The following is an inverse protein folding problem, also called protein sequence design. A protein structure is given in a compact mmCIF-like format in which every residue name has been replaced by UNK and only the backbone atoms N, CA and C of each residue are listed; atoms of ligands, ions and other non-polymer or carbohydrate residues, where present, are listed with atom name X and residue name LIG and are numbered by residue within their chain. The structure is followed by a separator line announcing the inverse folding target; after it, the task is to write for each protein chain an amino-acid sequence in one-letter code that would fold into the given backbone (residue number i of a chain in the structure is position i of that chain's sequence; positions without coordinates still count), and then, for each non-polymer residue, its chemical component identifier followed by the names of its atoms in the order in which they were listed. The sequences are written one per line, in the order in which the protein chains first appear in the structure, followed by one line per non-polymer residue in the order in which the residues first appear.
data_IF_470051489330
#
_entry.id   IF_470051489330
#
_cell.length_a   1.000
_cell.length_b   1.000
_cell.length_c   1.000
_cell.angle_alpha   90.00
_cell.angle_beta   90.00
_cell.angle_gamma   90.00
#
_symmetry.space_group_name_H-M   'P 1'
#
loop_
_entity.id
_entity.type
_entity.pdbx_description
1 polymer ?
#
# COMPACT_ATOMS: atom_id res chain seq x y z
N UNK A 1 12.26 9.63 7.25
CA UNK A 1 11.62 8.28 6.64
C UNK A 1 12.02 7.96 4.81
N UNK A 2 12.53 6.52 4.85
CA UNK A 2 13.50 5.99 3.89
C UNK A 2 12.30 5.68 2.76
N UNK A 3 12.52 6.49 1.53
CA UNK A 3 11.99 6.25 -0.20
C UNK A 3 12.75 4.91 -0.62
N UNK A 4 11.79 4.14 -1.37
CA UNK A 4 12.71 3.48 -1.97
C UNK A 4 11.39 3.29 -3.61
N UNK A 5 12.34 3.13 -4.66
CA UNK A 5 11.51 3.61 -5.81
C UNK A 5 11.72 2.01 -6.78
N UNK A 6 11.16 2.03 -7.49
CA UNK A 6 11.22 0.75 -8.48
C UNK A 6 11.06 1.67 -9.81
N UNK A 7 11.31 0.29 -10.71
CA UNK A 7 11.52 0.67 -12.39
C UNK A 7 10.04 0.99 -12.89
N UNK A 8 9.24 0.81 -12.31
CA UNK A 8 7.84 1.60 -12.89
C UNK A 8 7.23 2.50 -12.09
N UNK A 9 7.64 3.81 -12.36
CA UNK A 9 7.29 4.98 -12.13
C UNK A 9 5.81 5.02 -11.47
N UNK A 10 5.95 6.13 -10.09
CA UNK A 10 4.60 6.29 -9.04
C UNK A 10 5.04 5.39 -8.01
N UNK A 11 5.20 4.44 -8.41
CA UNK A 11 5.26 3.41 -6.88
C UNK A 11 6.56 3.32 -6.01
N UNK A 12 5.82 3.89 -4.72
CA UNK A 12 6.83 3.80 -3.78
C UNK A 12 7.09 2.94 -2.66
N UNK A 13 8.02 2.21 -1.88
CA UNK A 13 8.17 2.19 -0.52
C UNK A 13 8.53 2.86 0.29
N UNK A 14 7.91 3.09 1.62
CA UNK A 14 8.20 3.95 2.27
C UNK A 14 8.84 2.74 3.25
N UNK A 15 9.42 3.88 4.07
CA UNK A 15 10.03 2.73 5.12
C UNK A 15 10.46 4.12 6.48
N UNK A 16 9.13 4.08 7.41
CA UNK A 16 9.14 4.97 8.50
C UNK A 16 9.93 4.24 9.42
N UNK A 17 10.58 5.57 10.24
CA UNK A 17 11.76 5.14 11.06
C UNK A 17 10.97 4.80 12.52
N UNK A 18 10.99 3.59 13.21
CA UNK A 18 10.97 3.24 14.66
C UNK A 18 11.90 3.22 15.54
N UNK A 19 11.22 3.13 16.46
CA UNK A 19 11.91 3.97 17.55
C UNK A 19 11.47 2.65 18.73
N UNK A 20 12.78 1.74 18.87
CA UNK A 20 12.68 0.69 19.10
C UNK A 20 13.12 0.52 21.06
N UNK A 21 12.74 0.29 21.81
CA UNK A 21 13.36 -0.16 23.34
C UNK A 21 13.31 -1.60 23.80
N UNK A 22 13.43 -2.05 25.02
CA UNK A 22 12.63 -3.41 25.67
C UNK A 22 11.94 -3.20 25.98
N UNK A 23 10.30 -2.55 26.09
CA UNK A 23 8.91 -2.49 26.06
C UNK A 23 8.21 -2.77 24.32
N UNK A 24 9.37 -2.67 23.05
CA UNK A 24 8.37 -2.87 22.14
C UNK A 24 8.83 -1.40 21.29
N UNK A 25 8.32 -1.19 20.53
CA UNK A 25 8.65 0.31 19.26
C UNK A 25 7.05 0.81 19.13
N UNK A 26 8.05 2.11 18.86
CA UNK A 26 6.96 3.02 18.31
C UNK A 26 7.46 3.40 17.17
N UNK A 27 6.29 3.97 16.36
CA UNK A 27 6.36 4.96 14.84
C UNK A 27 5.24 5.68 14.83
N UNK A 28 5.63 6.73 14.31
CA UNK A 28 4.47 7.68 13.35
C UNK A 28 4.16 6.74 12.02
N UNK A 29 2.72 6.55 12.18
CA UNK A 29 1.65 5.48 11.11
C UNK A 29 1.56 6.49 9.51
N UNK A 30 1.43 7.80 10.10
CA UNK A 30 0.68 8.58 9.16
C UNK A 30 0.67 10.30 9.49
N UNK A 31 1.44 11.02 8.48
CA UNK A 31 1.62 12.57 9.29
C UNK A 31 0.64 13.43 7.73
N UNK A 32 -0.09 13.43 7.92
CA UNK A 32 -0.70 14.19 6.50
C UNK A 32 0.04 15.34 6.07
N UNK A 33 0.57 16.34 6.47
CA UNK A 33 1.46 16.93 5.41
C UNK A 33 2.87 16.77 5.07
N UNK A 34 3.20 16.11 5.67
CA UNK A 34 4.88 14.98 5.44
C UNK A 34 4.13 14.05 4.29
N UNK A 35 3.15 13.28 4.23
CA UNK A 35 2.57 12.48 3.30
C UNK A 35 2.19 12.76 2.34
N UNK A 36 1.35 14.02 2.50
CA UNK A 36 1.09 14.41 1.28
C UNK A 36 1.78 15.57 0.29
N UNK A 37 2.83 16.04 1.22
CA UNK A 37 3.53 16.37 0.06
C UNK A 37 5.10 15.76 -0.40
N UNK A 38 5.09 14.23 -0.03
CA UNK A 38 5.92 13.32 -0.20
C UNK A 38 5.39 12.72 -1.60
N UNK A 39 3.56 12.45 -1.52
CA UNK A 39 3.36 11.87 -2.53
C UNK A 39 2.16 12.44 -3.64
N UNK A 40 2.33 13.64 -3.36
CA UNK A 40 1.49 14.48 -4.45
C UNK A 40 -0.04 14.29 -3.94
N UNK A 41 -0.44 14.00 -3.08
CA UNK A 41 -2.15 13.75 -2.92
C UNK A 41 -2.46 13.06 -1.60
N UNK A 42 -3.89 14.06 -1.23
CA UNK A 42 -3.99 13.57 -0.08
C UNK A 42 -5.16 12.61 0.18
N UNK A 43 -5.51 12.13 1.45
CA UNK A 43 -6.10 10.43 1.64
C UNK A 43 -7.39 10.67 2.92
N UNK A 44 -8.21 10.45 1.61
CA UNK A 44 -9.69 10.48 1.99
C UNK A 44 -10.20 9.27 2.79
N UNK A 45 -9.91 8.26 3.15
CA UNK A 45 -10.43 6.97 3.56
C UNK A 45 -9.64 6.07 4.07
N UNK A 46 -9.99 5.55 5.40
CA UNK A 46 -9.05 4.40 5.95
C UNK A 46 -9.57 3.27 5.79
N UNK A 47 -9.21 1.73 5.31
CA UNK A 47 -9.85 0.49 5.70
C UNK A 47 -9.26 -0.19 6.37
N UNK A 48 -9.66 -1.31 6.66
CA UNK A 48 -8.71 -2.49 7.52
C UNK A 48 -9.50 -3.65 6.97
N UNK A 49 -8.25 -4.96 6.74
CA UNK A 49 -8.96 -6.12 6.57
C UNK A 49 -7.93 -7.12 7.95
N UNK A 50 -8.86 -7.78 7.80
CA UNK A 50 -8.55 -9.27 8.98
C UNK A 50 -8.85 -10.97 7.83
N UNK A 51 -7.43 -11.00 7.72
CA UNK A 51 -7.51 -12.17 6.68
C UNK A 51 -6.75 -13.37 7.40
N UNK A 52 -7.34 -14.87 6.73
CA UNK A 52 -6.44 -16.10 7.16
C UNK A 52 -5.76 -16.05 6.16
N UNK A 53 -4.47 -17.04 6.55
CA UNK A 53 -3.51 -17.51 5.90
C UNK A 53 -4.35 -18.39 4.42
N UNK A 54 -3.69 -17.64 3.26
CA UNK A 54 -3.85 -17.97 1.84
C UNK A 54 -4.80 -17.27 1.16
N UNK A 55 -5.43 -16.52 1.76
CA UNK A 55 -6.32 -15.49 1.61
C UNK A 55 -6.10 -14.34 0.61
N UNK A 56 -6.48 -14.33 -1.24
CA UNK A 56 -5.88 -13.56 -2.08
C UNK A 56 -6.96 -12.87 -2.19
N UNK A 57 -6.72 -11.47 -1.95
CA UNK A 57 -7.66 -10.13 -2.55
C UNK A 57 -7.05 -9.69 -3.46
N UNK A 58 -7.93 -9.06 -4.30
CA UNK A 58 -8.23 -8.35 -5.69
C UNK A 58 -8.01 -9.52 -6.92
N UNK A 59 -7.18 -9.10 -8.41
CA UNK A 59 -7.13 -7.59 -7.93
C UNK A 59 -8.20 -6.74 -8.21
N UNK A 60 -7.68 -4.93 -7.55
CA UNK A 60 -8.78 -4.16 -7.43
C UNK A 60 -8.48 -3.38 -8.55
N UNK A 61 -9.21 -2.72 -9.50
CA UNK A 61 -8.83 -1.60 -9.98
C UNK A 61 -10.24 -0.44 -9.94
N UNK A 62 -9.74 1.12 -9.63
CA UNK A 62 -11.29 1.60 -9.98
C UNK A 62 -11.01 2.82 -11.38
N UNK A 63 -11.83 3.03 -11.92
CA UNK A 63 -11.38 3.48 -13.50
C UNK A 63 -11.40 5.03 -13.02
N UNK A 64 -11.31 6.30 -13.75
CA UNK A 64 -11.58 7.59 -13.65
C UNK A 64 -13.10 7.76 -13.52
N UNK A 65 -13.85 8.86 -13.12
CA UNK A 65 -13.19 9.59 -12.18
C UNK A 65 -12.74 9.19 -10.73
N UNK A 66 -12.70 7.75 -9.92
CA UNK A 66 -12.85 7.50 -8.64
C UNK A 66 -11.77 6.32 -8.65
N UNK A 67 -10.41 6.70 -9.86
CA UNK A 67 -9.26 6.08 -9.48
C UNK A 67 -8.61 6.57 -7.97
N UNK A 68 -8.57 5.33 -7.42
CA UNK A 68 -7.88 5.38 -6.15
C UNK A 68 -6.32 5.05 -6.07
N UNK A 69 -5.12 6.33 -5.33
CA UNK A 69 -4.38 5.90 -5.14
C UNK A 69 -4.39 5.31 -3.53
N UNK A 70 -3.31 4.31 -2.92
CA UNK A 70 -3.71 3.38 -1.89
C UNK A 70 -1.95 3.58 -1.44
N UNK A 71 -2.37 3.76 -0.05
CA UNK A 71 -1.00 3.50 1.01
C UNK A 71 -1.26 2.63 1.81
N UNK A 72 -0.98 1.03 1.84
CA UNK A 72 -0.75 0.09 2.37
C UNK A 72 0.33 -0.58 2.98
N UNK A 73 -0.33 -1.04 4.10
CA UNK A 73 0.99 -1.65 4.97
C UNK A 73 0.19 -2.61 5.69
N UNK A 74 0.94 -3.36 6.95
CA UNK A 74 0.56 -4.53 7.63
C UNK A 74 0.66 -4.22 8.49
N UNK A 75 -0.17 -4.35 9.92
CA UNK A 75 0.00 -3.95 11.03
C UNK A 75 0.13 -5.52 12.01
N UNK A 76 -0.52 -6.22 11.30
CA UNK A 76 -0.01 -7.80 12.45
C UNK A 76 0.14 -8.99 11.20
N UNK A 77 1.21 -9.85 11.20
CA UNK A 77 1.41 -10.61 10.00
C UNK A 77 1.84 -10.60 9.25
N UNK A 78 1.61 -10.83 7.40
CA UNK A 78 2.11 -10.80 6.52
C UNK A 78 2.15 -11.10 5.35
N UNK A 79 1.58 -10.47 4.02
CA UNK A 79 1.48 -10.31 2.46
C UNK A 79 2.11 -10.58 1.41
N UNK A 80 2.21 -11.08 0.65
CA UNK A 80 2.49 -10.49 -1.10
C UNK A 80 1.78 -10.21 -1.56
N UNK A 81 2.32 -8.51 -1.18
CA UNK A 81 1.69 -7.18 -2.16
C UNK A 81 2.28 -7.48 -3.73
N UNK A 82 0.82 -7.26 -4.70
CA UNK A 82 1.29 -6.90 -6.33
C UNK A 82 0.16 -5.61 -6.29
N UNK A 83 1.33 -4.92 -7.27
CA UNK A 83 0.71 -3.73 -7.54
C UNK A 83 1.06 -3.69 -9.51
N UNK A 84 0.10 -3.53 -10.00
CA UNK A 84 0.04 -3.67 -11.77
C UNK A 84 -0.16 -2.41 -12.38
N UNK A 85 0.87 -2.04 -13.00
CA UNK A 85 0.73 -0.57 -14.28
C UNK A 85 -0.58 -1.12 -15.01
N UNK A 86 -1.48 -0.33 -14.88
CA UNK A 86 -2.47 -0.25 -15.92
C UNK A 86 -3.42 1.31 -16.91
N UNK A 87 -2.11 2.13 -16.54
CA UNK A 87 -2.21 3.36 -17.35
C UNK A 87 -1.59 3.21 -18.49
N UNK A 88 -2.43 3.62 -19.89
CA UNK A 88 -2.58 2.88 -21.16
C UNK A 88 -1.39 3.73 -21.48
N UNK A 89 -0.71 4.74 -21.48
CA UNK A 89 0.20 5.45 -22.07
C UNK A 89 1.70 5.40 -21.19
N UNK A 90 1.58 4.52 -20.39
CA UNK A 90 2.73 4.15 -19.49
C UNK A 90 3.69 3.29 -20.58
N UNK A 91 5.05 3.25 -20.20
CA UNK A 91 6.10 2.47 -20.95
C UNK A 91 5.80 1.82 -20.09
N UNK A 92 5.77 1.33 -19.22
CA UNK A 92 5.48 0.12 -18.42
C UNK A 92 4.03 -1.10 -18.19
N UNK A 93 3.23 -0.11 -19.19
CA UNK A 93 1.89 -1.05 -18.89
C UNK A 93 1.85 -2.41 -19.17
N UNK A 94 1.31 -2.79 -17.94
CA UNK A 94 1.02 -4.85 -17.74
C UNK A 94 2.46 -5.08 -16.78
N UNK A 95 3.10 -4.38 -16.49
CA UNK A 95 4.40 -4.85 -15.40
C UNK A 95 4.04 -4.51 -14.32
N UNK A 96 3.95 -5.43 -13.57
CA UNK A 96 4.26 -5.17 -11.47
C UNK A 96 5.30 -5.33 -11.20
N UNK A 97 5.03 -4.76 -9.76
CA UNK A 97 5.83 -5.19 -8.45
C UNK A 97 4.92 -6.21 -7.74
N UNK A 98 6.11 -6.56 -7.01
CA UNK A 98 5.74 -7.92 -6.40
C UNK A 98 6.57 -7.32 -4.45
N UNK A 99 6.11 -6.96 -3.44
CA UNK A 99 6.54 -6.51 -2.05
C UNK A 99 6.27 -7.51 -1.29
N UNK A 100 6.91 -8.24 -0.44
CA UNK A 100 6.43 -8.91 1.22
C UNK A 100 6.68 -7.68 1.61
N UNK A 101 5.19 -7.45 2.61
CA UNK A 101 4.69 -6.80 3.76
C UNK A 101 4.47 -7.28 5.15
N UNK A 102 5.15 -6.50 6.20
CA UNK A 102 4.69 -6.99 7.13
C UNK A 102 5.01 -6.26 8.67
N UNK A 103 4.16 -6.70 9.58
CA UNK A 103 4.08 -5.86 10.32
C UNK A 103 6.11 -6.08 11.44
N UNK A 104 6.59 -7.20 10.88
CA UNK A 104 8.36 -6.79 11.37
C UNK A 104 8.70 -5.80 10.50
N UNK A 105 8.60 -5.51 9.44
CA UNK A 105 9.42 -4.91 8.09
C UNK A 105 9.13 -3.51 8.13
N UNK A 106 7.62 -3.14 8.54
CA UNK A 106 6.91 -2.03 8.95
C UNK A 106 7.14 -1.41 7.31
N UNK A 107 7.02 -1.68 6.50
CA UNK A 107 7.39 -1.28 5.02
C UNK A 107 5.61 -0.34 4.55
N UNK A 108 6.19 0.51 4.02
CA UNK A 108 4.77 1.04 3.59
C UNK A 108 4.65 1.19 2.32
N UNK A 109 3.66 0.57 0.80
CA UNK A 109 3.49 0.65 -0.08
C UNK A 109 2.62 1.96 -0.27
N UNK A 110 2.83 2.92 -1.44
CA UNK A 110 2.50 3.48 -2.27
C UNK A 110 1.76 3.01 -3.57
N UNK A 111 0.97 3.13 -3.74
CA UNK A 111 0.69 2.26 -5.17
C UNK A 111 -0.33 3.25 -5.55
N UNK A 112 -0.18 4.55 -7.03
CA UNK A 112 -1.10 5.76 -7.69
C UNK A 112 -1.69 4.97 -7.71
N UNK A 113 -2.87 6.23 -8.54
CA UNK A 113 -4.28 5.94 -9.13
C UNK A 113 -3.78 5.82 -10.56
N UNK A 114 -4.28 4.65 -11.33
CA UNK A 114 -3.90 3.58 -12.95
C UNK A 114 -3.17 2.17 -13.00
N UNK A 115 -3.50 1.86 -11.19
CA UNK A 115 -2.51 0.33 -11.04
C UNK A 115 -3.81 -0.40 -10.40
N UNK A 116 -3.63 -1.78 -10.84
CA UNK A 116 -3.99 -2.57 -10.05
C UNK A 116 -3.64 -3.26 -9.10
N UNK A 117 -4.50 -3.61 -7.87
CA UNK A 117 -3.76 -3.66 -6.54
C UNK A 117 -4.68 -5.25 -6.07
N UNK A 118 -3.28 -6.37 -5.38
CA UNK A 118 -4.12 -7.28 -4.42
C UNK A 118 -2.94 -7.70 -3.42
N UNK A 119 -3.41 -8.83 -2.37
CA UNK A 119 -2.60 -9.25 -1.91
C UNK A 119 -2.65 -10.96 -1.81
N UNK A 120 -1.73 -11.61 -1.41
CA UNK A 120 -2.23 -12.73 -0.67
C UNK A 120 -1.31 -12.90 0.47
N UNK A 121 -2.19 -13.13 1.56
CA UNK A 121 -2.08 -13.48 2.88
C UNK A 121 -1.53 -14.39 3.03
N UNK A 122 -0.09 -14.30 3.86
CA UNK A 122 1.05 -15.36 4.38
C UNK A 122 0.81 -15.91 5.73
N UNK A 123 0.41 -15.04 6.49
CA UNK A 123 0.23 -15.47 7.77
C UNK A 123 -1.24 -15.60 8.24
N UNK A 124 -1.27 -16.61 9.78
CA UNK A 124 -2.84 -16.62 10.25
C UNK A 124 -2.88 -14.89 10.54
N UNK A 125 -4.48 -14.28 10.63
CA UNK A 125 -4.60 -13.12 11.74
C UNK A 125 -4.10 -11.46 11.05
N UNK A 126 -3.62 -11.77 9.59
CA UNK A 126 -3.06 -11.00 9.37
C UNK A 126 -4.19 -9.45 9.00
N UNK A 127 -3.58 -8.25 9.44
CA UNK A 127 -4.36 -7.45 9.69
C UNK A 127 -3.83 -6.25 8.71
N UNK A 128 -4.65 -6.15 7.72
CA UNK A 128 -4.06 -4.98 6.60
C UNK A 128 -4.52 -3.94 6.50
N UNK A 129 -3.94 -2.66 6.73
CA UNK A 129 -4.51 -1.55 7.01
C UNK A 129 -3.97 -0.43 5.38
N UNK A 130 -4.77 -0.19 5.02
CA UNK A 130 -4.38 1.21 3.81
C UNK A 130 -5.68 2.25 3.80
N UNK A 131 -4.92 3.45 3.39
CA UNK A 131 -5.30 4.46 3.42
C UNK A 131 -5.40 4.85 1.92
N UNK A 132 -6.64 5.22 1.18
CA UNK A 132 -7.23 5.96 -0.28
C UNK A 132 -7.22 7.37 -0.23
N UNK A 133 -6.99 8.00 -1.74
CA UNK A 133 -6.58 9.00 -2.34
C UNK A 133 -8.40 9.44 -2.77
N UNK A 134 -9.17 8.83 -3.01
CA UNK A 134 -10.36 8.53 -3.25
C UNK A 134 -11.39 7.77 -2.64
N UNK A 135 -12.97 8.04 -2.55
CA UNK A 135 -13.91 7.02 -1.90
C UNK A 135 -14.21 6.10 -2.81
N UNK A 136 -14.50 4.96 -2.15
CA UNK A 136 -14.65 3.96 -2.69
C UNK A 136 -16.00 3.99 -3.78
N UNK A 137 -15.81 3.59 -5.12
CA UNK A 137 -16.97 3.58 -5.83
C UNK A 137 -17.34 1.92 -6.27
N UNK A 138 -18.46 1.43 -6.02
CA UNK A 138 -18.68 -0.11 -6.55
C UNK A 138 -18.80 -0.17 -7.95
N UNK A 139 -19.07 1.04 -8.80
CA UNK A 139 -19.34 1.36 -10.24
C UNK A 139 -18.27 1.58 -11.08
#
# INVERSE_FOLDING_TARGET
MREERFDIEGLICLHPKRYADERGYFFEYFHQDNYTSLLGRKFLQDNVSLSRKGVLRGLHFQTPPFAQGKLVQVLSGSVLDVAVDLRKESSTYGKFVLIELSAENGKQFYIPPGFAHGFLTLEENTLFSYKCTEYYAPT
#
